data_IF_986644015849
#
_entry.id   IF_986644015849
#
_cell.length_a   1.000
_cell.length_b   1.000
_cell.length_c   1.000
_cell.angle_alpha   90.00
_cell.angle_beta   90.00
_cell.angle_gamma   90.00
#
_symmetry.space_group_name_H-M   'P 1'
#
loop_
_entity.id
_entity.type
_entity.pdbx_description
1 polymer ?
#
# COMPACT_ATOMS: atom_id res chain seq x y z
N UNK A 1 -10.74 8.24 -12.88
CA UNK A 1 -11.40 8.72 -10.83
C UNK A 1 -10.49 7.82 -10.21
N UNK A 2 -10.30 7.92 -8.98
CA UNK A 2 -9.69 7.06 -8.34
C UNK A 2 -10.88 5.69 -8.35
N UNK A 3 -10.43 4.77 -8.36
CA UNK A 3 -11.10 3.86 -7.91
C UNK A 3 -11.66 2.84 -6.47
N UNK A 4 -11.06 3.72 -5.60
CA UNK A 4 -11.37 4.09 -4.14
C UNK A 4 -11.31 5.20 -3.78
N UNK A 5 -12.39 5.86 -2.60
CA UNK A 5 -12.26 6.64 -2.34
C UNK A 5 -11.70 6.71 -0.51
N UNK A 6 -11.31 8.08 0.07
CA UNK A 6 -10.65 7.99 1.33
C UNK A 6 -11.45 6.73 2.06
N UNK A 7 -12.46 6.74 2.58
CA UNK A 7 -12.88 6.35 3.50
C UNK A 7 -12.17 4.52 3.06
N UNK A 8 -13.08 4.25 2.04
CA UNK A 8 -12.21 2.30 1.39
C UNK A 8 -10.94 2.87 1.66
N UNK A 9 -10.27 3.93 1.25
CA UNK A 9 -8.52 3.80 1.26
C UNK A 9 -8.02 3.26 2.59
N UNK A 10 -8.96 4.07 3.71
CA UNK A 10 -8.58 3.70 5.13
C UNK A 10 -8.92 2.44 5.66
N UNK A 11 -10.39 1.99 5.04
CA UNK A 11 -10.34 0.85 5.56
C UNK A 11 -9.01 -0.05 5.31
N UNK A 12 -8.79 -0.03 4.13
CA UNK A 12 -8.10 -1.19 2.97
C UNK A 12 -6.64 -0.82 3.99
N UNK A 13 -6.38 0.14 4.54
CA UNK A 13 -4.72 0.45 5.25
C UNK A 13 -5.09 -0.10 6.95
N UNK A 14 -6.16 0.21 7.17
CA UNK A 14 -6.50 -0.21 8.54
C UNK A 14 -6.79 -1.50 8.31
N UNK A 15 -7.24 -2.86 7.70
CA UNK A 15 -7.23 -4.17 7.52
C UNK A 15 -5.59 -4.18 6.76
N UNK A 16 -4.54 -3.65 6.09
CA UNK A 16 -3.56 -3.93 6.03
C UNK A 16 -2.52 -4.20 7.17
N UNK A 17 -2.54 -2.79 7.90
CA UNK A 17 -1.80 -2.45 9.07
C UNK A 17 -2.37 -3.54 10.23
N UNK A 18 -1.60 -4.42 10.18
CA UNK A 18 -1.41 -5.82 10.94
C UNK A 18 -0.66 -5.36 12.54
N UNK A 19 0.10 -4.69 12.61
CA UNK A 19 0.78 -4.22 13.27
C UNK A 19 0.15 -3.13 14.58
N UNK A 20 -0.86 -2.09 13.64
CA UNK A 20 -1.22 -1.33 13.99
C UNK A 20 -0.33 -0.37 14.69
N UNK A 21 1.00 0.03 13.98
CA UNK A 21 1.88 1.28 14.18
C UNK A 21 1.31 2.11 12.73
N UNK A 22 0.34 2.51 12.39
CA UNK A 22 0.15 3.37 11.86
C UNK A 22 0.65 3.22 10.20
N UNK A 23 1.19 2.26 9.81
CA UNK A 23 2.25 2.30 8.87
C UNK A 23 2.21 1.12 8.25
N UNK A 24 2.14 0.72 6.95
CA UNK A 24 2.68 -0.53 6.14
C UNK A 24 3.92 -0.66 5.83
N UNK A 25 4.53 -2.11 6.66
CA UNK A 25 5.83 -2.52 6.33
C UNK A 25 5.88 -3.41 5.05
N UNK A 26 6.74 -4.13 4.67
CA UNK A 26 7.11 -4.49 3.32
C UNK A 26 6.42 -5.73 3.34
N UNK A 27 6.36 -6.74 4.35
CA UNK A 27 5.24 -8.18 4.64
C UNK A 27 4.04 -7.63 4.18
N UNK A 28 3.50 -6.64 4.79
CA UNK A 28 1.79 -6.03 4.53
C UNK A 28 1.40 -5.76 3.96
N UNK A 29 2.38 -4.32 3.11
CA UNK A 29 1.95 -4.22 1.94
C UNK A 29 1.57 -5.23 0.68
N UNK A 30 2.46 -6.30 1.05
CA UNK A 30 2.70 -7.55 -0.19
C UNK A 30 1.81 -8.12 0.35
N UNK A 31 1.09 -8.56 1.33
CA UNK A 31 -0.26 -9.61 1.84
C UNK A 31 -1.20 -8.87 1.42
N UNK A 32 -1.81 -7.47 1.72
CA UNK A 32 -2.78 -6.74 1.05
C UNK A 32 -2.82 -6.84 -0.89
N UNK A 33 -1.99 -6.65 -1.60
CA UNK A 33 -1.47 -6.65 -2.72
C UNK A 33 -2.30 -7.99 -2.96
N UNK A 34 -1.63 -9.22 -2.60
CA UNK A 34 -2.29 -10.20 -2.62
C UNK A 34 -3.72 -10.46 -2.75
N UNK A 35 -4.44 -10.57 -1.29
CA UNK A 35 -5.82 -9.88 -1.35
C UNK A 35 -6.37 -9.14 -2.33
N UNK A 36 -5.77 -8.36 -3.20
CA UNK A 36 -6.49 -7.64 -4.40
C UNK A 36 -6.22 -8.65 -5.44
N UNK A 37 -5.95 -10.00 -5.35
CA UNK A 37 -5.58 -11.30 -6.44
C UNK A 37 -4.37 -10.68 -7.92
N UNK A 38 -3.83 -9.68 -7.42
CA UNK A 38 -2.66 -9.14 -7.74
C UNK A 38 -1.33 -9.97 -7.42
N UNK A 39 -0.43 -10.77 -8.49
CA UNK A 39 0.68 -10.75 -8.37
C UNK A 39 1.66 -10.27 -8.27
N UNK A 40 2.17 -10.20 -7.46
CA UNK A 40 3.51 -9.54 -7.33
C UNK A 40 4.52 -9.79 -6.97
N UNK A 41 5.93 -9.84 -7.36
CA UNK A 41 6.89 -10.29 -7.06
C UNK A 41 7.40 -9.96 -5.45
N UNK A 42 8.24 -10.36 -5.02
CA UNK A 42 9.25 -9.50 -3.92
C UNK A 42 9.92 -8.55 -4.60
N UNK A 43 10.25 -8.38 -5.74
CA UNK A 43 11.16 -7.29 -6.36
C UNK A 43 10.04 -6.35 -6.52
N UNK A 44 9.15 -6.42 -6.85
CA UNK A 44 8.25 -5.15 -7.68
C UNK A 44 7.15 -4.60 -6.33
N UNK A 45 6.91 -5.24 -5.26
CA UNK A 45 6.70 -4.72 -3.57
C UNK A 45 8.06 -4.01 -3.20
N UNK A 46 8.99 -4.31 -3.14
CA UNK A 46 10.29 -3.70 -2.91
C UNK A 46 10.22 -2.41 -3.73
N UNK A 47 10.60 -2.55 -5.12
CA UNK A 47 10.48 -1.54 -6.16
C UNK A 47 9.52 -0.05 -5.55
N UNK A 48 8.37 -0.67 -5.66
CA UNK A 48 7.12 0.04 -5.16
C UNK A 48 7.38 1.08 -3.53
N UNK A 49 7.39 0.00 -2.55
CA UNK A 49 8.03 0.71 -1.36
C UNK A 49 9.12 2.35 -1.93
N UNK A 50 10.24 1.80 -2.05
CA UNK A 50 11.35 2.71 -2.86
C UNK A 50 10.57 3.73 -3.88
N UNK A 51 9.68 3.29 -4.49
CA UNK A 51 9.16 4.60 -4.98
C UNK A 51 7.85 5.54 -4.30
N UNK A 52 7.62 5.06 -3.11
CA UNK A 52 6.27 5.45 -2.50
C UNK A 52 6.99 6.08 -1.10
N UNK A 53 7.94 5.72 -0.40
CA UNK A 53 8.57 5.58 0.71
C UNK A 53 9.16 7.03 0.23
N UNK A 54 8.36 8.27 0.56
CA UNK A 54 8.96 9.57 0.60
C UNK A 54 9.82 9.63 1.94
N UNK A 55 9.02 9.62 3.36
CA UNK A 55 9.81 10.13 4.47
C UNK A 55 11.23 8.96 4.60
N UNK A 56 11.34 7.76 3.70
CA UNK A 56 13.12 7.22 3.91
C UNK A 56 13.04 6.12 4.67
N UNK A 57 11.54 5.62 5.54
CA UNK A 57 11.69 4.77 6.77
C UNK A 57 11.85 3.22 6.45
N UNK A 58 11.23 2.72 4.84
CA UNK A 58 11.35 2.26 4.58
C UNK A 58 9.76 1.04 5.03
N UNK A 59 8.61 2.38 5.14
CA UNK A 59 7.25 1.55 5.37
C UNK A 59 6.64 2.62 4.83
N UNK A 60 5.06 2.55 4.44
CA UNK A 60 4.46 3.68 3.80
C UNK A 60 3.22 3.82 4.38
N UNK A 61 3.46 5.41 4.72
CA UNK A 61 2.47 6.19 5.77
C UNK A 61 1.10 5.72 4.89
N UNK A 62 -0.30 6.53 5.66
CA UNK A 62 -1.41 6.75 4.54
C UNK A 62 -1.11 7.45 3.60
N UNK A 63 -0.50 8.50 3.80
CA UNK A 63 -0.11 9.65 3.24
C UNK A 63 0.11 9.11 1.50
N UNK A 64 1.57 7.90 1.85
CA UNK A 64 2.31 7.61 0.58
C UNK A 64 1.29 6.09 0.08
N UNK A 65 0.41 5.60 0.65
CA UNK A 65 -0.55 4.35 0.67
C UNK A 65 -1.43 4.85 -0.71
N UNK A 66 -2.29 6.45 -0.42
CA UNK A 66 -3.15 6.58 -0.98
C UNK A 66 -2.77 6.64 -3.15
N UNK A 67 -1.61 7.56 -3.06
CA UNK A 67 -1.05 7.12 -4.39
C UNK A 67 -0.45 6.25 -4.81
N UNK A 68 -0.03 5.50 -3.95
CA UNK A 68 0.02 4.43 -4.51
C UNK A 68 -1.04 3.30 -5.02
N UNK A 69 -2.35 3.35 -4.16
CA UNK A 69 -3.29 2.67 -4.40
C UNK A 69 -3.80 3.53 -5.90
N UNK A 70 -3.85 4.78 -5.88
CA UNK A 70 -4.25 5.18 -7.03
C UNK A 70 -3.47 5.07 -8.58
N UNK A 71 -2.45 4.93 -8.04
CA UNK A 71 -1.19 4.49 -9.31
C UNK A 71 -1.21 2.79 -9.65
N UNK A 72 -2.05 1.83 -8.86
CA UNK A 72 -1.45 0.40 -9.12
C UNK A 72 -3.23 0.17 -9.18
N UNK A 73 -4.50 0.92 -8.79
CA UNK A 73 -5.48 0.63 -9.19
C UNK A 73 -6.24 1.48 -10.36
N UNK A 74 -5.66 2.23 -11.51
CA UNK A 74 -6.52 2.86 -12.03
C UNK A 74 -7.53 2.64 -12.18
N UNK A 75 -8.91 3.69 -12.55
CA UNK A 75 -10.17 2.99 -13.37
C UNK A 75 -10.15 2.05 -14.35
#
# INVERSE_FOLDING_TARGET
MPRFNDQELEDIFRAADYSHDGVLMHEELVLLLKKFNRKMSYKEGYTLIRQYDQSGDKKISFEEFVPLMNTLFPE
#
